data_IF_260572200629
#
_entry.id   IF_260572200629
#
_cell.length_a   1.000
_cell.length_b   1.000
_cell.length_c   1.000
_cell.angle_alpha   90.00
_cell.angle_beta   90.00
_cell.angle_gamma   90.00
#
_symmetry.space_group_name_H-M   'P 1'
#
loop_
_entity.id
_entity.type
_entity.pdbx_description
1 polymer ?
#
# COMPACT_ATOMS: atom_id res chain seq x y z
N UNK A 1 12.09 7.13 -4.07
CA UNK A 1 12.15 5.79 -3.97
C UNK A 1 10.88 5.15 -3.91
N UNK A 2 11.19 4.10 -3.94
CA UNK A 2 9.09 3.47 -3.64
C UNK A 2 9.42 2.30 -2.44
N UNK A 3 8.76 2.13 -1.61
CA UNK A 3 8.72 0.87 -0.72
C UNK A 3 7.78 -0.34 -0.60
N UNK A 4 8.44 -0.76 -1.85
CA UNK A 4 7.83 -2.03 -2.53
C UNK A 4 9.16 -2.98 -2.01
N UNK A 5 8.76 -4.10 -2.25
CA UNK A 5 9.70 -5.48 -2.32
C UNK A 5 11.23 -5.48 -3.11
N UNK A 6 12.24 -5.47 -3.08
CA UNK A 6 13.48 -5.87 -4.22
C UNK A 6 14.49 -7.29 -3.82
N UNK A 7 14.17 -7.66 -4.92
CA UNK A 7 15.13 -9.03 -4.74
C UNK A 7 14.01 -10.13 -5.67
N UNK A 8 14.48 -11.86 -4.94
CA UNK A 8 13.58 -12.53 -5.33
C UNK A 8 12.34 -12.96 -4.32
N UNK A 9 11.40 -12.24 -4.69
CA UNK A 9 9.94 -12.58 -3.51
C UNK A 9 9.65 -13.93 -3.39
N UNK A 10 9.71 -14.56 -2.31
CA UNK A 10 9.37 -14.11 -0.88
C UNK A 10 11.17 -14.54 -0.10
N UNK A 11 11.76 -15.12 -0.69
CA UNK A 11 13.20 -15.36 0.00
C UNK A 11 14.00 -14.74 0.51
N UNK A 12 14.43 -13.67 -0.82
CA UNK A 12 15.61 -12.75 -0.68
C UNK A 12 15.36 -11.12 -0.52
N UNK A 13 15.71 -10.20 0.17
CA UNK A 13 15.46 -9.05 -0.29
C UNK A 13 16.95 -7.90 0.04
N UNK A 14 17.13 -7.14 -1.12
CA UNK A 14 18.23 -7.12 -1.39
C UNK A 14 17.87 -4.97 -1.76
N UNK A 15 16.66 -4.53 -1.66
CA UNK A 15 16.50 -3.25 -1.49
C UNK A 15 17.09 -2.31 -0.02
N UNK A 16 17.35 -1.11 0.08
CA UNK A 16 17.67 -0.48 1.05
C UNK A 16 16.73 -0.25 2.12
N UNK A 17 17.29 -0.36 3.66
CA UNK A 17 16.39 0.03 4.77
C UNK A 17 15.58 -1.66 5.31
N UNK A 18 15.79 -2.36 4.95
CA UNK A 18 15.62 -3.38 4.84
C UNK A 18 13.98 -4.23 4.64
N UNK A 19 13.26 -5.20 4.20
CA UNK A 19 11.79 -5.62 3.78
C UNK A 19 11.25 -4.87 5.42
N UNK A 20 10.50 -3.94 5.17
CA UNK A 20 9.27 -3.44 6.12
C UNK A 20 8.82 -2.09 5.95
N UNK A 21 8.10 -1.71 7.30
CA UNK A 21 7.41 -0.37 6.48
C UNK A 21 8.66 0.50 6.71
N UNK A 22 8.50 1.86 6.01
CA UNK A 22 9.05 3.03 6.75
C UNK A 22 8.66 4.37 6.98
N UNK A 23 9.10 5.32 7.39
CA UNK A 23 8.49 6.51 7.87
C UNK A 23 6.83 6.82 7.02
N UNK A 24 6.11 7.33 7.65
CA UNK A 24 5.15 8.12 6.40
C UNK A 24 5.80 8.96 5.46
N UNK A 25 6.35 10.06 5.84
CA UNK A 25 7.23 10.94 5.56
C UNK A 25 8.36 10.59 4.66
N UNK A 26 8.80 9.37 4.89
CA UNK A 26 10.16 8.82 3.33
C UNK A 26 9.64 9.15 2.18
N UNK A 27 10.90 9.16 1.26
CA UNK A 27 10.65 9.48 -0.14
C UNK A 27 10.74 11.05 -0.44
N UNK A 28 10.08 10.99 -1.77
CA UNK A 28 9.54 12.16 -1.99
C UNK A 28 7.91 12.91 -2.11
N UNK A 29 7.02 13.46 -2.13
CA UNK A 29 6.04 13.55 -2.28
C UNK A 29 5.10 13.18 -3.78
N UNK A 30 4.28 13.52 -4.08
CA UNK A 30 3.64 13.37 -5.58
C UNK A 30 3.09 14.92 -5.61
N UNK A 31 2.53 15.59 -7.01
CA UNK A 31 2.54 16.17 -7.06
C UNK A 31 1.13 17.68 -6.32
N UNK A 32 0.46 16.39 -5.36
CA UNK A 32 -0.26 17.29 -4.53
C UNK A 32 0.32 17.28 -2.81
N UNK A 33 1.51 17.21 -2.75
CA UNK A 33 2.09 16.85 -1.40
C UNK A 33 1.41 15.46 -0.67
N UNK A 34 1.51 14.30 -1.04
CA UNK A 34 1.09 13.35 -0.24
C UNK A 34 2.43 12.53 -0.78
N UNK A 35 2.52 11.64 0.87
CA UNK A 35 3.63 11.11 0.63
C UNK A 35 3.25 9.22 0.44
N UNK A 36 4.08 8.43 -0.22
CA UNK A 36 3.59 7.12 0.21
C UNK A 36 2.34 6.51 -0.16
N UNK A 37 1.33 7.23 -1.38
CA UNK A 37 0.05 6.42 -1.81
C UNK A 37 0.35 5.59 -2.55
N UNK A 38 1.39 4.87 -2.68
CA UNK A 38 1.96 3.54 -3.63
C UNK A 38 2.67 2.60 -2.96
N UNK A 39 3.02 1.30 -2.70
CA UNK A 39 4.00 0.71 -1.25
C UNK A 39 3.70 1.21 0.03
N UNK A 40 4.40 0.80 0.65
CA UNK A 40 4.83 1.24 1.91
C UNK A 40 3.98 -0.04 2.96
N UNK A 41 2.51 0.73 2.97
CA UNK A 41 1.39 -0.37 3.44
C UNK A 41 -0.32 -0.33 2.90
N UNK A 42 -1.04 -1.07 2.52
CA UNK A 42 -2.06 -0.92 1.90
C UNK A 42 -2.88 0.05 2.64
N UNK A 43 -4.00 0.94 1.79
CA UNK A 43 -4.40 2.00 2.45
C UNK A 43 -6.45 1.32 2.41
N UNK A 44 -6.71 1.07 3.40
CA UNK A 44 -8.34 0.84 3.58
C UNK A 44 -8.95 2.21 2.90
N UNK A 45 -9.93 1.76 2.77
CA UNK A 45 -11.06 3.24 1.74
C UNK A 45 -12.60 2.87 2.11
N UNK A 46 -13.35 3.78 1.98
CA UNK A 46 -14.48 3.68 2.33
C UNK A 46 -15.16 3.04 1.85
N UNK A 47 -15.06 2.97 0.69
CA UNK A 47 -15.84 2.00 -0.53
C UNK A 47 -15.95 0.78 0.47
N UNK A 48 -17.04 -0.06 0.03
CA UNK A 48 -17.31 -1.39 -0.58
C UNK A 48 -16.77 -1.58 -2.02
N UNK A 49 -16.58 -3.30 -2.12
CA UNK A 49 -15.47 -3.95 -2.94
C UNK A 49 -16.74 -4.55 -3.20
N UNK A 50 -18.06 -4.07 -4.72
CA UNK A 50 -19.15 -5.01 -4.80
C UNK A 50 -18.36 -6.14 -5.83
N UNK A 51 -19.21 -7.36 -5.71
CA UNK A 51 -20.21 -7.88 -4.60
C UNK A 51 -20.34 -8.24 -3.33
N UNK A 52 -18.92 -8.22 -2.94
CA UNK A 52 -17.80 -8.55 -2.07
C UNK A 52 -18.45 -8.17 -0.83
N UNK A 53 -18.47 -8.67 0.74
CA UNK A 53 -18.80 -8.23 1.97
C UNK A 53 -17.31 -8.05 2.44
N UNK A 54 -16.66 -6.80 1.68
CA UNK A 54 -15.06 -6.37 1.20
C UNK A 54 -15.42 -5.03 1.56
N UNK A 55 -14.07 -4.60 1.66
CA UNK A 55 -14.01 -2.90 2.12
C UNK A 55 -12.77 -2.73 0.99
N UNK A 56 -12.30 -2.11 0.33
CA UNK A 56 -11.39 -1.49 -1.03
C UNK A 56 -10.21 -1.10 -0.29
N UNK A 57 -9.08 -1.62 -0.45
CA UNK A 57 -7.86 -1.69 -0.60
C UNK A 57 -6.81 -0.85 -1.53
N UNK A 58 -6.33 0.21 -1.30
CA UNK A 58 -5.36 0.74 -2.86
C UNK A 58 -4.04 0.83 -2.41
N UNK A 59 -2.52 1.14 -3.36
CA UNK A 59 -1.61 1.71 -3.12
C UNK A 59 -0.70 0.32 -3.02
N UNK A 60 -1.09 -0.86 -2.79
CA UNK A 60 0.21 -1.84 -2.53
C UNK A 60 0.54 -1.66 -0.96
N UNK A 61 1.97 -2.27 -0.84
CA UNK A 61 2.67 -2.46 0.09
C UNK A 61 3.96 -2.86 0.15
N UNK A 62 4.81 -2.62 1.22
CA UNK A 62 6.23 -3.34 1.09
C UNK A 62 6.61 -4.58 0.88
N UNK A 63 5.66 -5.10 0.56
CA UNK A 63 6.00 -6.83 0.31
C UNK A 63 5.17 -6.75 -1.63
N UNK A 64 4.89 -5.95 -1.97
CA UNK A 64 4.50 -6.05 -3.53
C UNK A 64 5.54 -6.14 -4.53
N UNK A 65 5.68 -6.79 -5.66
CA UNK A 65 6.81 -7.32 -5.81
C UNK A 65 6.49 -7.86 -7.70
N UNK A 66 6.70 -7.62 -8.68
CA UNK A 66 6.22 -7.34 -10.43
C UNK A 66 6.13 -9.08 -10.14
N UNK A 67 6.62 -9.94 -9.57
CA UNK A 67 6.75 -11.76 -9.49
C UNK A 67 5.05 -12.24 -9.71
N UNK A 68 4.50 -11.34 -8.50
CA UNK A 68 3.46 -11.86 -7.79
C UNK A 68 2.54 -10.83 -7.97
N UNK A 69 2.44 -9.33 -7.74
CA UNK A 69 2.41 -8.61 -6.82
C UNK A 69 2.23 -7.10 -7.37
N UNK A 70 1.85 -6.88 -8.95
CA UNK A 70 2.24 -5.26 -9.54
C UNK A 70 0.92 -4.02 -8.89
N UNK A 71 0.65 -4.53 -7.85
CA UNK A 71 -0.52 -3.44 -7.35
C UNK A 71 0.02 -2.00 -6.62
N UNK A 72 0.88 -1.99 -6.38
CA UNK A 72 1.80 -0.54 -6.42
C UNK A 72 1.77 -0.04 -7.26
N UNK A 73 0.71 -0.11 -8.43
CA UNK A 73 -0.16 0.86 -9.38
C UNK A 73 -1.11 2.07 -8.87
N UNK A 74 -1.16 2.97 -9.13
CA UNK A 74 -2.45 4.01 -8.85
C UNK A 74 -3.22 3.31 -9.00
N UNK A 75 -3.62 2.50 -10.11
CA UNK A 75 -4.94 2.04 -10.63
C UNK A 75 -5.34 1.01 -9.57
N UNK A 76 -4.32 0.26 -9.55
CA UNK A 76 -4.39 -0.99 -8.43
C UNK A 76 -5.21 -1.21 -7.66
N UNK A 77 -6.19 -2.04 -7.49
CA UNK A 77 -7.17 -2.19 -5.70
C UNK A 77 -6.95 -3.73 -5.50
N UNK A 78 -7.43 -4.07 -4.51
CA UNK A 78 -7.13 -4.89 -3.66
C UNK A 78 -8.48 -4.56 -2.98
N UNK A 79 -9.12 -5.95 -1.95
CA UNK A 79 -10.51 -6.09 -0.71
C UNK A 79 -10.08 -6.85 0.18
N UNK A 80 -10.29 -6.09 1.37
CA UNK A 80 -10.30 -7.36 2.44
C UNK A 80 -11.80 -7.32 3.35
N UNK A 81 -12.27 -8.60 4.25
CA UNK A 81 -13.17 -7.96 5.47
C UNK A 81 -12.85 -7.02 5.97
N UNK A 82 -13.46 -5.88 6.24
CA UNK A 82 -13.81 -4.91 7.42
C UNK A 82 -13.01 -5.21 8.87
N UNK A 83 -12.97 -6.77 9.39
CA UNK A 83 -12.76 -7.17 11.00
C UNK A 83 -10.71 -7.31 10.83
N UNK A 84 -10.63 -7.67 9.01
CA UNK A 84 -9.04 -8.08 8.75
C UNK A 84 -8.27 -7.09 8.97
N UNK A 85 -6.92 -7.37 9.76
CA UNK A 85 -5.82 -7.02 9.97
C UNK A 85 -4.46 -7.54 9.23
N UNK A 86 -3.73 -6.89 9.04
CA UNK A 86 -2.43 -7.73 8.83
C UNK A 86 -1.09 -6.07 8.78
N UNK A 87 0.04 -6.68 9.40
CA UNK A 87 1.13 -5.81 9.10
C UNK A 87 1.69 -5.15 8.40
N UNK A 88 0.65 -5.13 7.29
CA UNK A 88 1.13 -4.22 5.51
C UNK A 88 -0.40 -3.76 5.14
N UNK A 89 -1.03 -3.46 6.25
CA UNK A 89 -2.00 -2.61 5.98
C UNK A 89 -2.47 -1.50 7.38
N UNK A 90 -2.81 -0.39 6.61
CA UNK A 90 -3.01 0.59 7.28
C UNK A 90 -4.11 1.63 6.58
N UNK A 91 -3.86 3.02 6.98
CA UNK A 91 -5.18 3.34 6.43
C UNK A 91 -4.29 5.73 6.25
N UNK A 92 -4.87 6.39 5.39
CA UNK A 92 -5.14 7.85 5.85
C UNK A 92 -6.73 8.04 6.31
N UNK A 93 -6.34 9.63 6.83
CA UNK A 93 -7.65 9.99 6.72
C UNK A 93 -7.50 11.13 5.43
N UNK A 94 -9.36 11.54 5.22
CA UNK A 94 -9.16 12.44 4.55
C UNK A 94 -10.83 13.36 5.32
N UNK A 95 -10.68 14.83 4.86
CA UNK A 95 -11.59 15.56 5.71
C UNK A 95 -12.68 16.55 4.41
N UNK A 96 -13.56 17.08 4.51
CA UNK A 96 -14.52 18.01 3.66
C UNK A 96 -13.94 19.37 4.06
N UNK A 97 -13.79 19.84 3.08
CA UNK A 97 -13.36 20.77 2.83
C UNK A 97 -13.96 22.24 3.48
N UNK A 98 -13.66 22.97 4.60
CA UNK A 98 -14.38 24.03 5.29
C UNK A 98 -14.72 25.29 4.22
#
# INVERSE_FOLDING_TARGET
MLSIWQGDFPSEYTGLGGPGTVPAHSYHPNGYGLFNTVGNVWEWTADWFVPDISRVMRGGSYLCHDSYCNRYRVAARSRNTPDSSTGNIGFRVAADGR
#
